data_IF_070377825993
#
_entry.id   IF_070377825993
#
_cell.length_a   1.000
_cell.length_b   1.000
_cell.length_c   1.000
_cell.angle_alpha   90.00
_cell.angle_beta   90.00
_cell.angle_gamma   90.00
#
_symmetry.space_group_name_H-M   'P 1'
#
loop_
_entity.id
_entity.type
_entity.pdbx_description
1 polymer ?
#
# COMPACT_ATOMS: atom_id res chain seq x y z
N UNK A 1 -12.56 -6.44 15.62
CA UNK A 1 -12.96 -5.56 15.04
C UNK A 1 -12.47 -4.11 15.76
N UNK A 2 -12.61 -4.21 17.42
CA UNK A 2 -12.08 -3.09 18.12
C UNK A 2 -10.88 -2.87 18.40
N UNK A 3 -9.79 -3.84 18.06
CA UNK A 3 -8.53 -3.96 18.33
C UNK A 3 -8.07 -2.94 17.03
N UNK A 4 -8.91 -3.29 15.57
CA UNK A 4 -8.12 -2.44 14.54
C UNK A 4 -8.63 -1.22 14.65
N UNK A 5 -10.03 -0.88 14.90
CA UNK A 5 -10.34 0.60 15.49
C UNK A 5 -9.28 1.44 16.47
N UNK A 6 -8.69 1.10 17.29
CA UNK A 6 -7.77 1.54 18.25
C UNK A 6 -6.56 1.78 17.48
N UNK A 7 -6.23 0.58 16.47
CA UNK A 7 -5.28 0.50 15.80
C UNK A 7 -5.18 1.95 15.10
N UNK A 8 -6.35 2.25 14.28
CA UNK A 8 -6.21 3.29 13.38
C UNK A 8 -5.40 4.77 13.54
N UNK A 9 -6.17 4.99 14.75
CA UNK A 9 -5.27 6.11 15.11
C UNK A 9 -4.12 6.62 15.20
N UNK A 10 -3.55 5.21 15.70
CA UNK A 10 -1.93 4.61 16.16
C UNK A 10 -0.97 4.96 14.78
N UNK A 11 -2.03 4.14 14.08
CA UNK A 11 -1.13 4.16 12.33
C UNK A 11 -1.38 5.16 11.94
N UNK A 12 -2.04 6.41 11.86
CA UNK A 12 -2.51 7.33 11.30
C UNK A 12 -1.53 8.81 11.66
N UNK A 13 -0.78 8.29 12.84
CA UNK A 13 0.51 9.10 13.23
C UNK A 13 1.66 9.02 12.96
N UNK A 14 1.51 7.76 11.83
CA UNK A 14 3.19 7.28 11.76
C UNK A 14 3.36 7.68 10.25
N UNK A 15 4.91 7.63 9.97
CA UNK A 15 5.21 8.78 8.68
C UNK A 15 5.10 7.95 7.21
N UNK A 16 4.70 6.48 7.61
CA UNK A 16 4.37 5.60 5.96
C UNK A 16 3.08 5.16 6.41
N UNK A 17 1.81 5.91 5.35
CA UNK A 17 0.77 5.11 5.25
C UNK A 17 0.40 3.71 4.80
N UNK A 18 1.11 3.26 4.61
CA UNK A 18 1.35 1.54 4.63
C UNK A 18 0.65 1.03 5.82
N UNK A 19 0.95 1.36 7.21
CA UNK A 19 -0.23 0.65 7.90
C UNK A 19 -1.39 0.98 8.52
N UNK A 20 -1.45 2.40 7.93
CA UNK A 20 -3.40 2.63 8.07
C UNK A 20 -3.30 2.03 6.85
N UNK A 21 -3.15 2.35 5.46
CA UNK A 21 -3.82 1.55 4.42
C UNK A 21 -4.31 -0.10 4.64
N UNK A 22 -3.22 -0.99 5.24
CA UNK A 22 -3.42 -2.09 5.82
C UNK A 22 -4.17 -2.24 7.26
N UNK A 23 -4.31 -1.31 7.97
CA UNK A 23 -5.75 -1.53 9.05
C UNK A 23 -6.48 -1.43 8.64
N UNK A 24 -6.81 -0.39 7.82
CA UNK A 24 -8.29 -0.05 7.20
C UNK A 24 -8.81 -0.99 6.51
N UNK A 25 -8.06 -2.29 5.67
CA UNK A 25 -8.44 -2.75 4.54
C UNK A 25 -8.54 -4.35 5.44
N UNK A 26 -8.06 -4.52 6.43
CA UNK A 26 -7.96 -5.58 7.40
C UNK A 26 -9.63 -5.27 8.58
N UNK A 27 -10.00 -4.13 8.76
CA UNK A 27 -11.23 -3.59 9.15
C UNK A 27 -12.18 -3.76 8.30
N UNK A 28 -12.31 -3.48 7.13
CA UNK A 28 -12.89 -3.49 6.36
C UNK A 28 -13.51 -4.97 6.38
N UNK A 29 -12.26 -6.19 5.72
CA UNK A 29 -12.68 -7.49 5.85
C UNK A 29 -13.42 -7.93 6.63
N UNK A 30 -12.77 -7.35 8.54
CA UNK A 30 -13.57 -8.08 9.43
C UNK A 30 -15.17 -8.06 9.07
N UNK A 31 -15.69 -6.46 8.55
CA UNK A 31 -16.97 -6.15 9.01
C UNK A 31 -17.50 -7.06 7.45
N UNK A 32 -16.62 -7.54 6.50
CA UNK A 32 -17.57 -8.36 5.65
C UNK A 32 -17.15 -10.20 6.32
N UNK A 33 -16.30 -10.74 7.10
CA UNK A 33 -16.67 -11.81 7.70
C UNK A 33 -17.33 -11.77 8.34
N UNK A 34 -18.02 -11.03 9.25
CA UNK A 34 -19.13 -11.03 10.31
C UNK A 34 -20.62 -11.25 9.31
N UNK A 35 -20.41 -11.03 8.58
CA UNK A 35 -21.36 -11.40 7.79
C UNK A 35 -21.95 -12.99 7.24
N UNK A 36 -20.96 -13.76 7.51
CA UNK A 36 -21.05 -15.18 7.11
C UNK A 36 -21.06 -15.33 5.62
N UNK A 37 -21.54 -14.52 4.80
CA UNK A 37 -21.55 -14.28 3.40
C UNK A 37 -20.37 -15.06 2.51
N UNK A 38 -20.25 -16.42 2.70
CA UNK A 38 -18.75 -17.08 2.48
C UNK A 38 -18.74 -16.37 0.43
N UNK A 39 -19.18 -16.49 -0.07
CA UNK A 39 -19.19 -15.94 -1.93
C UNK A 39 -18.86 -14.67 -1.64
N UNK A 40 -19.51 -13.29 -0.67
CA UNK A 40 -18.88 -11.92 -0.59
C UNK A 40 -17.50 -12.13 -0.27
N UNK A 41 -17.53 -12.51 0.93
CA UNK A 41 -15.84 -12.42 1.63
C UNK A 41 -14.79 -13.14 0.87
N UNK A 42 -15.15 -14.13 -0.11
CA UNK A 42 -13.86 -14.48 -0.69
C UNK A 42 -13.67 -13.64 -1.97
N UNK A 43 -14.93 -12.74 -2.39
CA UNK A 43 -14.71 -12.06 -3.72
C UNK A 43 -13.86 -10.67 -3.26
N UNK A 44 -14.19 -10.49 -2.01
CA UNK A 44 -13.56 -9.07 -1.18
C UNK A 44 -11.67 -9.72 -0.32
N UNK A 45 -11.93 -10.84 -0.34
CA UNK A 45 -10.56 -11.07 -0.17
C UNK A 45 -9.54 -11.01 -1.23
N UNK A 46 -9.74 -11.45 -2.15
CA UNK A 46 -9.38 -11.66 -3.87
C UNK A 46 -9.59 -10.00 -4.40
N UNK A 47 -10.10 -9.39 -4.03
CA UNK A 47 -9.85 -7.76 -4.78
C UNK A 47 -8.97 -6.82 -4.05
N UNK A 48 -8.76 -7.74 -2.23
CA UNK A 48 -7.71 -6.50 -1.40
C UNK A 48 -6.57 -6.18 -2.42
N UNK A 49 -6.22 -7.36 -2.78
CA UNK A 49 -4.62 -6.24 -3.12
C UNK A 49 -4.35 -6.13 -4.66
N UNK A 50 -5.47 -6.08 -4.91
CA UNK A 50 -5.75 -5.30 -6.82
C UNK A 50 -5.99 -3.98 -5.84
N UNK A 51 -7.16 -3.71 -5.05
CA UNK A 51 -6.96 -2.18 -4.63
C UNK A 51 -5.84 -1.76 -4.11
N UNK A 52 -4.68 -2.38 -3.24
CA UNK A 52 -3.66 -2.05 -2.80
C UNK A 52 -2.35 -1.74 -4.11
N UNK A 53 -2.63 -2.77 -5.39
CA UNK A 53 -1.79 -2.34 -6.27
C UNK A 53 -2.24 -1.27 -7.29
N UNK A 54 -3.52 -0.77 -6.95
CA UNK A 54 -4.11 0.20 -8.00
C UNK A 54 -3.80 1.71 -6.89
N UNK A 55 -3.92 1.27 -5.79
CA UNK A 55 -3.23 2.48 -5.08
C UNK A 55 -2.21 3.19 -4.82
N UNK A 56 -1.03 1.99 -5.00
CA UNK A 56 0.14 2.33 -4.93
C UNK A 56 0.20 2.98 -6.14
N UNK A 57 0.17 2.47 -7.71
CA UNK A 57 0.49 2.23 -8.92
C UNK A 57 0.07 4.29 -9.44
N UNK A 58 -1.19 4.08 -8.78
CA UNK A 58 -1.46 5.51 -8.59
C UNK A 58 -1.05 6.95 -7.76
N UNK A 59 -0.20 6.21 -6.64
CA UNK A 59 0.89 7.23 -5.60
C UNK A 59 -0.66 8.13 -5.11
N UNK A 60 -1.81 7.00 -4.69
CA UNK A 60 -2.93 7.92 -3.48
C UNK A 60 -2.35 8.73 -2.73
N UNK A 61 -2.11 9.39 -2.04
CA UNK A 61 -1.33 10.07 -0.98
C UNK A 61 -2.90 10.80 0.09
N UNK A 62 -2.82 9.54 1.17
CA UNK A 62 -4.00 10.09 2.55
C UNK A 62 -3.36 11.39 3.19
N UNK A 63 -4.09 12.28 2.80
CA UNK A 63 -3.86 13.30 3.45
C UNK A 63 -4.31 13.81 5.23
N UNK A 64 -5.55 13.39 4.99
CA UNK A 64 -5.95 13.76 6.86
C UNK A 64 -6.37 12.55 7.27
N UNK A 65 -5.29 11.74 7.18
CA UNK A 65 -5.05 10.21 7.59
C UNK A 65 -6.11 9.71 9.23
N UNK A 66 -5.55 11.44 9.84
CA UNK A 66 -5.95 10.79 11.49
C UNK A 66 -7.37 11.36 11.47
N UNK A 67 -7.87 12.38 10.79
CA UNK A 67 -9.55 12.63 10.90
C UNK A 67 -10.10 11.36 10.15
N UNK A 68 -9.56 10.59 9.14
CA UNK A 68 -10.09 9.86 8.51
C UNK A 68 -10.20 8.34 9.24
N UNK A 69 -8.74 8.06 10.16
CA UNK A 69 -9.79 7.25 10.81
C UNK A 69 -10.36 7.62 12.04
N UNK A 70 -10.54 8.43 12.28
CA UNK A 70 -11.83 8.57 13.25
C UNK A 70 -12.86 8.82 12.86
N UNK A 71 -13.15 9.49 11.92
CA UNK A 71 -14.59 9.83 11.27
C UNK A 71 -15.06 8.10 10.63
N UNK A 72 -14.14 7.52 9.75
CA UNK A 72 -14.24 6.62 9.08
C UNK A 72 -14.10 5.12 9.69
N UNK A 73 -13.06 5.14 10.19
CA UNK A 73 -12.46 3.57 11.48
C UNK A 73 -13.46 3.61 12.57
N UNK A 74 -13.13 4.61 13.89
CA UNK A 74 -13.62 4.39 14.92
C UNK A 74 -15.21 4.67 15.08
N UNK A 75 -15.55 5.72 14.28
CA UNK A 75 -17.60 6.17 14.58
C UNK A 75 -17.89 4.99 14.02
N UNK A 76 -17.52 4.53 12.61
CA UNK A 76 -17.85 3.33 11.85
C UNK A 76 -18.15 1.65 12.88
N UNK A 77 -16.96 1.62 13.70
CA UNK A 77 -16.71 0.84 14.85
C UNK A 77 -18.19 0.85 15.51
N UNK A 78 -17.69 2.02 16.37
CA UNK A 78 -19.10 2.26 16.98
C UNK A 78 -20.31 2.68 16.84
N UNK A 79 -20.76 2.86 15.71
CA UNK A 79 -22.48 2.55 15.10
C UNK A 79 -22.43 0.85 14.96
N UNK A 80 -21.54 -0.01 14.65
CA UNK A 80 -21.98 -1.00 14.13
C UNK A 80 -22.24 -1.61 15.83
N UNK A 81 -21.07 -1.36 17.01
CA UNK A 81 -21.42 -1.97 17.82
C UNK A 81 -22.45 -1.44 18.68
N UNK A 82 -23.32 -0.72 18.48
CA UNK A 82 -24.23 -0.01 19.35
C UNK A 82 -25.42 -0.23 18.59
N UNK A 83 -25.31 -0.58 17.50
CA UNK A 83 -26.97 -0.96 16.41
C UNK A 83 -27.29 0.05 15.74
N UNK A 84 -26.05 1.39 16.14
CA UNK A 84 -26.77 2.39 14.88
C UNK A 84 -26.31 2.25 13.20
N UNK A 85 -27.53 1.25 12.82
CA UNK A 85 -27.37 0.88 11.25
C UNK A 85 -27.00 2.21 10.28
N UNK A 86 -28.08 2.81 10.27
CA UNK A 86 -27.73 4.14 9.59
C UNK A 86 -26.82 5.14 9.82
N UNK A 87 -26.01 5.47 10.92
CA UNK A 87 -25.13 6.50 10.83
C UNK A 87 -23.85 5.26 10.21
N UNK A 88 -23.41 3.73 10.38
CA UNK A 88 -22.82 2.61 9.66
C UNK A 88 -22.84 2.74 8.21
N UNK A 89 -23.88 2.84 7.77
CA UNK A 89 -24.50 2.87 6.08
C UNK A 89 -23.71 3.99 5.39
N UNK A 90 -24.48 5.23 6.22
CA UNK A 90 -23.52 6.24 6.13
C UNK A 90 -22.40 6.78 5.62
N UNK A 91 -21.80 6.41 6.74
CA UNK A 91 -20.14 6.22 7.05
C UNK A 91 -19.06 5.18 6.08
N UNK A 92 -20.10 4.05 5.79
CA UNK A 92 -19.41 3.49 4.87
C UNK A 92 -19.49 3.91 3.15
N UNK A 93 -20.74 4.42 3.01
CA UNK A 93 -20.36 4.98 1.55
C UNK A 93 -20.01 6.23 1.33
N UNK A 94 -19.92 6.75 2.53
CA UNK A 94 -18.74 7.86 2.60
C UNK A 94 -17.47 7.40 2.39
N UNK A 95 -17.24 6.68 2.71
CA UNK A 95 -15.68 5.76 2.31
C UNK A 95 -15.55 5.45 0.71
N UNK A 96 -16.36 4.86 0.64
CA UNK A 96 -16.18 4.21 -1.07
C UNK A 96 -16.25 6.17 -2.02
N UNK A 97 -17.21 6.85 -1.53
CA UNK A 97 -17.11 8.06 -2.11
C UNK A 97 -15.75 9.09 -2.40
N UNK A 98 -15.58 9.18 -0.86
CA UNK A 98 -14.44 9.85 -1.18
C UNK A 98 -13.21 9.08 -2.04
N UNK A 99 -13.02 7.93 -1.72
CA UNK A 99 -12.06 6.71 -2.30
C UNK A 99 -12.08 6.91 -4.30
N UNK A 100 -13.54 7.71 -4.62
CA UNK A 100 -13.85 7.69 -6.17
C UNK A 100 -13.64 8.98 -6.52
N UNK A 101 -13.84 9.93 -5.60
CA UNK A 101 -12.95 11.58 -5.76
C UNK A 101 -11.76 11.82 -5.95
N UNK A 102 -10.85 10.73 -5.11
CA UNK A 102 -9.73 11.00 -4.96
C UNK A 102 -9.11 10.16 -6.61
N UNK A 103 -9.88 9.07 -7.15
CA UNK A 103 -8.84 8.70 -8.33
C UNK A 103 -9.68 9.77 -9.23
N UNK A 104 -10.64 10.06 -9.44
CA UNK A 104 -11.67 11.02 -10.46
C UNK A 104 -10.30 12.32 -10.44
N UNK A 105 -9.99 13.00 -9.22
CA UNK A 105 -8.76 13.97 -8.99
C UNK A 105 -7.40 13.61 -9.58
N UNK A 106 -7.43 12.42 -9.83
CA UNK A 106 -5.93 12.24 -10.15
C UNK A 106 -5.87 11.96 -11.66
N UNK A 107 -7.08 11.33 -12.03
CA UNK A 107 -7.60 10.79 -13.97
C UNK A 107 -7.51 12.85 -14.40
N UNK A 108 -8.20 13.86 -13.89
CA UNK A 108 -8.63 15.28 -14.50
C UNK A 108 -6.92 15.76 -14.68
N UNK A 109 -6.03 15.48 -13.13
CA UNK A 109 -4.41 16.13 -13.44
C UNK A 109 -4.34 15.24 -14.49
N UNK A 110 -4.22 14.21 -14.50
CA UNK A 110 -3.81 13.48 -16.10
C UNK A 110 -3.87 13.91 -17.24
N UNK A 111 -5.28 14.49 -17.53
CA UNK A 111 -5.71 15.01 -18.76
C UNK A 111 -6.26 16.33 -18.81
N UNK A 112 -5.19 17.11 -18.06
CA UNK A 112 -4.94 18.93 -17.91
C UNK A 112 -3.03 18.93 -18.65
N UNK A 113 -2.45 17.60 -18.79
CA UNK A 113 -1.01 17.99 -19.40
C UNK A 113 -1.05 17.33 -20.78
N UNK A 114 -1.23 17.75 -21.72
CA UNK A 114 -1.51 17.30 -23.38
C UNK A 114 0.18 17.47 -23.47
N UNK A 115 0.67 16.49 -24.19
CA UNK A 115 2.06 16.18 -24.61
C UNK A 115 2.72 14.92 -23.52
N UNK A 116 3.21 14.15 -24.18
CA UNK A 116 3.99 12.71 -23.77
C UNK A 116 5.37 13.00 -23.29
N UNK A 117 5.67 12.98 -21.76
CA UNK A 117 7.34 12.93 -21.04
C UNK A 117 7.89 11.58 -21.77
N UNK A 118 8.08 11.53 -22.94
CA UNK A 118 9.20 10.60 -23.07
C UNK A 118 10.45 10.84 -22.37
N UNK A 119 10.46 10.07 -21.35
CA UNK A 119 12.27 9.99 -20.44
C UNK A 119 13.07 9.26 -21.16
N UNK A 120 14.00 9.81 -22.54
CA UNK A 120 14.72 9.53 -22.97
C UNK A 120 16.10 10.95 -22.24
N UNK A 121 17.03 10.20 -21.39
CA UNK A 121 18.15 10.71 -21.21
C UNK A 121 19.11 9.73 -20.16
N UNK A 122 19.82 8.51 -20.80
CA UNK A 122 21.52 8.10 -21.14
C UNK A 122 21.57 9.01 -20.64
N UNK A 123 22.56 8.99 -19.59
CA UNK A 123 23.71 9.09 -19.03
C UNK A 123 24.61 8.24 -19.06
N UNK A 124 25.41 8.47 -20.65
CA UNK A 124 26.39 7.48 -21.00
C UNK A 124 28.09 7.74 -20.11
N UNK A 125 28.31 7.31 -19.54
CA UNK A 125 29.74 7.69 -18.57
C UNK A 125 30.50 6.61 -19.65
N UNK A 126 30.89 6.84 -20.86
CA UNK A 126 32.07 6.38 -21.40
C UNK A 126 33.73 6.82 -20.71
N UNK A 127 33.91 5.78 -20.02
CA UNK A 127 35.45 5.80 -19.56
C UNK A 127 36.31 4.82 -21.04
N UNK A 128 37.75 5.39 -21.89
CA UNK A 128 38.03 5.19 -22.90
C UNK A 128 39.20 3.84 -22.34
N UNK A 129 39.17 3.21 -23.94
CA UNK A 129 40.18 2.24 -23.97
C UNK A 129 41.49 2.53 -24.15
N UNK A 130 42.28 1.99 -23.90
CA UNK A 130 43.82 1.73 -24.92
C UNK A 130 45.27 1.18 -23.44
N UNK A 131 46.11 0.78 -24.01
CA UNK A 131 46.63 -0.78 -24.10
C UNK A 131 47.19 -1.36 -23.43
N UNK A 132 47.16 -2.66 -23.79
CA UNK A 132 48.04 -3.59 -22.92
C UNK A 132 49.87 -3.20 -22.63
N UNK A 133 50.22 -3.56 -21.52
CA UNK A 133 51.40 -5.07 -21.40
C UNK A 133 51.38 -5.86 -20.62
N UNK A 134 51.31 -7.16 -20.27
CA UNK A 134 52.64 -7.65 -19.57
C UNK A 134 51.67 -9.30 -18.70
N UNK A 135 51.36 -10.02 -19.20
CA UNK A 135 51.42 -10.96 -18.62
C UNK A 135 52.85 -11.79 -18.06
N UNK A 136 52.86 -13.21 -17.56
CA UNK A 136 51.90 -13.74 -16.35
C UNK A 136 52.34 -14.37 -15.68
N UNK A 137 51.62 -14.78 -13.77
CA UNK A 137 52.06 -16.13 -13.61
C UNK A 137 51.32 -15.68 -11.96
N UNK A 138 50.33 -16.61 -11.54
CA UNK A 138 50.51 -18.23 -11.28
C UNK A 138 49.05 -18.39 -10.76
N UNK A 139 48.84 -20.05 -10.82
CA UNK A 139 47.96 -21.00 -11.05
C UNK A 139 47.30 -20.99 -9.37
N UNK A 140 46.27 -21.62 -8.86
CA UNK A 140 45.27 -22.10 -9.40
C UNK A 140 44.29 -21.87 -8.15
N UNK A 141 42.54 -22.43 -8.21
CA UNK A 141 42.03 -23.51 -7.28
C UNK A 141 41.90 -22.88 -5.49
N UNK A 142 40.56 -22.41 -5.12
CA UNK A 142 39.14 -23.39 -4.91
C UNK A 142 38.88 -23.77 -3.81
N UNK A 143 37.88 -23.54 -3.36
CA UNK A 143 37.04 -24.25 -2.42
C UNK A 143 37.15 -23.61 -0.62
N UNK A 144 36.19 -22.64 -0.47
CA UNK A 144 35.31 -22.96 0.59
C UNK A 144 34.99 -23.54 1.60
N UNK A 145 34.72 -23.09 2.57
CA UNK A 145 34.33 -24.78 3.74
C UNK A 145 33.95 -23.11 5.41
N UNK A 146 33.18 -23.07 5.59
CA UNK A 146 32.42 -23.18 7.23
C UNK A 146 32.95 -22.77 8.37
N UNK A 147 32.73 -22.08 9.37
CA UNK A 147 32.96 -22.16 10.55
C UNK A 147 31.75 -23.48 11.41
N UNK A 148 32.53 -24.07 12.90
CA UNK A 148 32.63 -25.46 13.43
C UNK A 148 31.86 -24.04 14.55
N UNK A 149 31.06 -23.86 15.64
CA UNK A 149 31.07 -23.84 17.16
C UNK A 149 30.55 -25.01 17.55
N UNK A 150 31.71 -25.29 18.69
CA UNK A 150 31.39 -26.49 19.75
C UNK A 150 30.47 -26.00 20.60
N UNK A 151 30.04 -27.02 21.13
CA UNK A 151 29.31 -27.00 22.76
C UNK A 151 30.07 -26.39 23.95
#
# INVERSE_FOLDING_TARGET
MEKLAGNAVKFAKLDSQAETIRNDLEFQQAIIDATGLQRTMQYFSELTPDVRRFNHHLGVVYTDRKGDAERCVVKLFESLRNGDLATAHEIWHAKFAKALERYLSLIADHDSDGEPHQRRSAGRSSKPLRPEIGRPSERRAGGRGRPLYGV
#
